data_IF_596043295560
#
_entry.id   IF_596043295560
#
_cell.length_a   1.000
_cell.length_b   1.000
_cell.length_c   1.000
_cell.angle_alpha   90.00
_cell.angle_beta   90.00
_cell.angle_gamma   90.00
#
_symmetry.space_group_name_H-M   'P 1'
#
loop_
_entity.id
_entity.type
_entity.pdbx_description
1 polymer ?
#
# COMPACT_ATOMS: atom_id res chain seq x y z
N UNK A 1 53.22 10.88 -1.54
CA UNK A 1 53.04 9.12 -1.65
C UNK A 1 52.09 8.94 -0.51
N UNK A 2 52.09 9.04 0.88
CA UNK A 2 50.57 8.85 1.70
C UNK A 2 49.47 9.52 1.38
N UNK A 3 49.93 11.34 1.15
CA UNK A 3 48.82 12.21 1.30
C UNK A 3 48.16 11.52 -0.12
N UNK A 4 48.56 11.18 -1.50
CA UNK A 4 47.95 10.96 -2.85
C UNK A 4 46.90 9.84 -2.27
N UNK A 5 47.28 8.58 -1.03
CA UNK A 5 46.50 7.63 -0.60
C UNK A 5 45.47 7.95 0.15
N UNK A 6 45.71 8.82 1.19
CA UNK A 6 44.79 9.60 1.90
C UNK A 6 43.49 10.37 0.87
N UNK A 7 43.94 11.02 0.41
CA UNK A 7 42.89 11.69 -0.79
C UNK A 7 42.21 10.86 -1.80
N UNK A 8 42.41 9.56 -2.27
CA UNK A 8 42.20 8.93 -3.08
C UNK A 8 41.05 7.99 -1.67
N UNK A 9 41.90 7.43 -0.57
CA UNK A 9 40.15 6.74 0.16
C UNK A 9 39.13 7.95 0.66
N UNK A 10 39.23 9.74 0.75
CA UNK A 10 38.93 10.09 1.29
C UNK A 10 37.45 10.14 -0.22
N UNK A 11 38.02 10.59 -1.76
CA UNK A 11 37.42 10.42 -2.82
C UNK A 11 36.58 9.11 -2.12
N UNK A 12 37.31 8.14 -2.26
CA UNK A 12 36.47 7.07 -2.19
C UNK A 12 35.23 6.74 -1.37
N UNK A 13 35.36 7.31 -0.17
CA UNK A 13 34.51 7.32 0.94
C UNK A 13 33.18 8.89 0.70
N UNK A 14 33.75 9.50 -0.41
CA UNK A 14 32.88 10.60 -0.58
C UNK A 14 31.94 9.92 -2.08
N UNK A 15 32.72 8.71 -2.49
CA UNK A 15 31.95 8.59 -3.64
C UNK A 15 30.79 7.19 -3.52
N UNK A 16 31.27 6.47 -1.71
CA UNK A 16 30.22 5.78 -1.19
C UNK A 16 29.56 6.72 -0.31
N UNK A 17 28.42 7.46 -0.55
CA UNK A 17 26.81 6.73 -1.05
C UNK A 17 26.22 7.85 -1.06
N UNK A 18 25.71 8.43 -2.06
CA UNK A 18 24.47 8.94 -2.37
C UNK A 18 24.11 7.89 -3.14
N UNK A 19 23.80 6.60 -2.35
CA UNK A 19 22.99 5.85 -3.46
C UNK A 19 21.40 6.36 -3.72
N UNK A 20 21.20 7.23 -4.61
CA UNK A 20 19.78 7.45 -5.67
C UNK A 20 19.15 5.96 -6.04
N UNK A 21 18.56 5.56 -5.53
CA UNK A 21 17.68 4.61 -5.49
C UNK A 21 16.57 5.38 -6.48
N UNK A 22 16.04 4.16 -7.57
CA UNK A 22 14.90 4.52 -8.35
C UNK A 22 13.57 4.08 -7.28
N UNK A 23 12.57 4.43 -7.13
CA UNK A 23 11.51 4.38 -6.11
C UNK A 23 10.31 4.26 -7.13
N UNK A 24 9.51 3.28 -7.41
CA UNK A 24 8.05 3.11 -7.83
C UNK A 24 7.06 3.44 -6.47
N UNK A 25 6.06 4.63 -6.58
CA UNK A 25 4.75 4.32 -5.40
C UNK A 25 4.08 4.12 -5.88
N UNK A 26 2.87 2.98 -5.72
CA UNK A 26 1.48 2.84 -6.27
C UNK A 26 0.63 3.52 -5.03
N UNK A 27 -0.42 4.24 -5.57
CA UNK A 27 -1.34 4.79 -4.59
C UNK A 27 -2.51 5.05 -5.70
N UNK A 28 -3.09 3.59 -5.75
CA UNK A 28 -4.95 3.71 -6.30
C UNK A 28 -5.69 4.61 -5.66
N UNK A 29 -5.80 4.65 -4.11
CA UNK A 29 -7.24 4.75 -3.32
C UNK A 29 -7.36 6.51 -4.13
N UNK A 30 -8.43 6.71 -4.37
CA UNK A 30 -9.75 7.53 -4.29
C UNK A 30 -9.52 8.75 -2.89
N UNK A 31 -8.83 8.69 -2.22
CA UNK A 31 -9.40 9.38 -1.01
C UNK A 31 -7.94 10.13 -0.67
N UNK A 32 -8.00 11.66 0.01
CA UNK A 32 -6.98 12.44 0.33
C UNK A 32 -6.28 12.01 1.73
N UNK A 33 -6.96 11.55 2.33
CA UNK A 33 -6.54 10.76 3.60
C UNK A 33 -5.52 9.48 3.43
N UNK A 34 -5.72 9.13 2.80
CA UNK A 34 -4.96 7.85 2.61
C UNK A 34 -3.47 8.30 1.25
N UNK A 35 -3.20 9.34 0.94
CA UNK A 35 -2.53 10.05 -0.27
C UNK A 35 -1.73 10.89 0.58
N UNK A 36 -2.66 11.45 1.55
CA UNK A 36 -1.53 12.36 2.82
C UNK A 36 -0.55 11.73 3.52
N UNK A 37 -1.04 10.11 3.63
CA UNK A 37 -0.02 9.14 4.46
C UNK A 37 1.33 8.78 3.56
N UNK A 38 0.55 8.86 2.27
CA UNK A 38 1.74 7.83 1.58
C UNK A 38 2.80 8.99 1.12
N UNK A 39 2.14 10.44 1.00
CA UNK A 39 2.62 11.15 0.28
C UNK A 39 4.20 11.65 0.92
N UNK A 40 3.81 11.45 2.26
CA UNK A 40 4.63 12.12 3.31
C UNK A 40 6.10 11.00 2.83
N UNK A 41 5.71 9.84 3.09
CA UNK A 41 7.12 9.07 2.63
C UNK A 41 7.92 9.84 1.37
N UNK A 42 7.25 9.40 0.44
CA UNK A 42 8.25 9.40 -0.92
C UNK A 42 8.30 10.70 -1.07
N UNK A 43 7.65 12.34 -0.56
CA UNK A 43 8.31 13.03 -0.77
C UNK A 43 9.70 13.45 -0.07
N UNK A 44 9.67 13.09 1.24
CA UNK A 44 11.07 12.35 1.81
C UNK A 44 12.57 11.79 1.48
N UNK A 45 11.77 10.77 0.58
CA UNK A 45 12.64 10.15 -0.22
C UNK A 45 13.16 11.01 -1.20
N UNK A 46 12.51 11.55 -2.13
CA UNK A 46 12.60 12.86 -3.11
C UNK A 46 13.87 13.37 -2.59
N UNK A 47 13.27 14.25 -1.79
CA UNK A 47 14.17 15.20 -0.84
C UNK A 47 15.71 14.53 -0.29
N UNK A 48 15.85 13.28 -0.32
CA UNK A 48 16.58 12.60 0.27
C UNK A 48 17.42 12.20 -0.94
N UNK A 49 17.06 12.94 -2.07
CA UNK A 49 18.04 12.71 -3.34
C UNK A 49 17.22 11.20 -4.19
N UNK A 50 16.51 10.73 -4.01
CA UNK A 50 16.28 9.13 -4.23
C UNK A 50 15.26 9.56 -5.49
N UNK A 51 15.44 9.23 -6.95
CA UNK A 51 14.46 9.23 -8.23
C UNK A 51 12.72 8.37 -7.46
N UNK A 52 11.89 9.32 -7.28
CA UNK A 52 10.74 8.63 -6.96
C UNK A 52 9.88 8.67 -8.21
N UNK A 53 9.09 7.62 -8.90
CA UNK A 53 7.89 7.67 -9.66
C UNK A 53 6.99 6.94 -8.75
N UNK A 54 5.67 8.20 -8.95
CA UNK A 54 4.62 7.93 -7.81
C UNK A 54 3.26 8.18 -9.10
N UNK A 55 2.49 7.00 -9.11
CA UNK A 55 1.29 6.77 -9.64
C UNK A 55 0.35 6.92 -8.92
N UNK A 56 -0.61 8.08 -8.69
CA UNK A 56 -1.73 8.36 -8.18
C UNK A 56 -3.21 8.83 -8.68
N UNK A 57 -4.24 9.71 -8.06
CA UNK A 57 -5.18 9.72 -8.31
C UNK A 57 -5.34 11.40 -8.10
N UNK A 58 -4.42 11.63 -7.32
CA UNK A 58 -3.76 13.36 -6.75
C UNK A 58 -2.63 13.57 -7.53
N UNK A 59 -2.77 15.01 -8.26
CA UNK A 59 -1.73 15.30 -8.57
C UNK A 59 -1.01 16.43 -7.43
N UNK A 60 0.27 16.44 -7.32
CA UNK A 60 0.91 16.94 -6.46
C UNK A 60 0.60 18.71 -7.16
N UNK A 61 0.91 19.64 -6.26
CA UNK A 61 0.65 21.15 -6.76
C UNK A 61 1.93 21.83 -7.11
N UNK A 62 2.70 21.59 -6.26
CA UNK A 62 4.35 21.59 -5.89
C UNK A 62 5.14 21.31 -6.58
N UNK A 63 5.97 21.30 -7.71
CA UNK A 63 7.62 20.65 -8.22
C UNK A 63 8.34 20.18 -7.19
N UNK A 64 8.75 19.19 -7.30
CA UNK A 64 9.37 18.83 -6.57
C UNK A 64 10.81 17.48 -6.84
N UNK A 65 11.71 17.93 -6.34
CA UNK A 65 13.15 17.74 -7.34
C UNK A 65 13.26 16.21 -7.13
N UNK A 66 13.79 14.98 -8.38
CA UNK A 66 13.89 13.94 -8.35
C UNK A 66 12.33 13.19 -7.71
N UNK A 67 11.40 13.85 -8.54
CA UNK A 67 9.88 13.33 -8.31
C UNK A 67 9.33 13.24 -9.37
N UNK A 68 8.54 12.14 -10.23
CA UNK A 68 7.67 11.57 -11.15
C UNK A 68 6.36 11.68 -10.78
N UNK A 69 5.75 12.13 -11.82
CA UNK A 69 3.78 11.60 -11.22
C UNK A 69 3.70 11.06 -12.63
N UNK A 70 2.94 10.17 -12.55
CA UNK A 70 1.80 8.99 -13.50
C UNK A 70 0.68 9.14 -12.88
N UNK A 71 -0.36 10.62 -13.28
CA UNK A 71 -1.78 10.95 -12.72
C UNK A 71 -2.98 9.67 -13.03
N UNK A 72 -3.30 8.66 -12.76
CA UNK A 72 -4.56 7.99 -12.89
C UNK A 72 -5.99 9.07 -13.91
N UNK A 73 -6.26 8.60 -14.78
CA UNK A 73 -7.07 9.29 -15.61
C UNK A 73 -8.91 9.34 -14.98
N UNK A 74 -8.67 10.59 -15.00
CA UNK A 74 -10.15 11.08 -14.10
C UNK A 74 -11.08 10.78 -14.01
N UNK A 75 -11.82 10.00 -14.68
CA UNK A 75 -13.08 9.56 -15.29
C UNK A 75 -13.51 7.95 -14.59
N UNK A 76 -12.57 8.10 -13.24
CA UNK A 76 -13.12 7.15 -12.43
C UNK A 76 -14.57 6.83 -12.19
N UNK A 77 -15.25 7.96 -11.78
CA UNK A 77 -17.05 7.31 -11.79
C UNK A 77 -17.63 6.92 -12.62
N UNK A 78 -16.70 7.56 -13.93
CA UNK A 78 -17.74 7.16 -15.50
C UNK A 78 -17.40 5.52 -15.60
N UNK A 79 -16.31 5.10 -15.50
CA UNK A 79 -15.61 4.03 -15.35
C UNK A 79 -16.27 3.01 -14.34
N UNK A 80 -16.72 3.55 -13.19
CA UNK A 80 -17.12 2.69 -12.47
C UNK A 80 -18.75 2.70 -12.47
N UNK A 81 -19.18 3.56 -13.34
CA UNK A 81 -21.11 3.08 -13.85
C UNK A 81 -21.19 2.54 -14.39
N UNK A 82 -19.59 2.68 -15.83
CA UNK A 82 -19.78 1.45 -16.72
C UNK A 82 -19.57 -0.23 -16.18
N UNK A 83 -18.95 0.23 -15.47
CA UNK A 83 -18.32 -1.80 -14.72
C UNK A 83 -19.91 -1.97 -13.73
N UNK A 84 -20.51 -0.55 -13.16
CA UNK A 84 -21.16 -1.45 -12.22
C UNK A 84 -22.95 -1.21 -12.26
N UNK A 85 -23.24 -0.21 -13.60
CA UNK A 85 -24.59 0.04 -13.71
C UNK A 85 -24.99 1.06 -12.66
N UNK A 86 -24.10 1.99 -11.68
CA UNK A 86 -24.20 2.81 -10.68
C UNK A 86 -23.45 3.53 -10.43
N UNK A 87 -23.41 4.35 -9.40
CA UNK A 87 -22.31 5.64 -9.35
C UNK A 87 -21.65 4.80 -7.53
N UNK A 88 -20.55 5.19 -7.21
CA UNK A 88 -20.08 5.01 -5.83
C UNK A 88 -20.74 5.09 -4.36
N UNK A 89 -21.28 4.14 -3.67
CA UNK A 89 -21.66 4.86 -2.80
C UNK A 89 -21.27 5.56 -1.55
N UNK A 90 -22.13 6.82 -1.08
CA UNK A 90 -21.63 7.81 -0.05
C UNK A 90 -20.66 6.83 1.08
N UNK A 91 -19.61 7.84 0.89
CA UNK A 91 -18.63 7.21 1.92
C UNK A 91 -19.45 6.80 3.38
N UNK A 92 -19.93 8.23 4.04
CA UNK A 92 -21.58 7.63 5.10
C UNK A 92 -22.01 6.62 5.10
N UNK A 93 -22.21 6.35 4.34
CA UNK A 93 -23.18 4.91 4.28
C UNK A 93 -22.30 4.02 4.71
N UNK A 94 -21.33 3.78 4.79
CA UNK A 94 -20.19 2.41 5.63
C UNK A 94 -20.64 2.30 6.62
N UNK A 95 -20.97 3.53 7.70
CA UNK A 95 -21.27 2.68 8.99
C UNK A 95 -22.50 1.99 9.37
N UNK A 96 -23.14 2.01 8.51
CA UNK A 96 -24.75 1.23 8.75
C UNK A 96 -24.27 -0.03 8.53
N UNK A 97 -23.10 -0.54 7.71
CA UNK A 97 -22.74 -2.00 7.39
C UNK A 97 -22.18 -2.56 8.43
N UNK A 98 -22.57 -3.86 8.41
CA UNK A 98 -22.29 -4.65 9.11
C UNK A 98 -20.49 -5.29 8.66
N UNK A 99 -19.71 -5.79 9.34
CA UNK A 99 -18.89 -6.31 9.46
C UNK A 99 -18.55 -7.47 8.05
N UNK A 100 -19.72 -7.82 7.72
CA UNK A 100 -19.51 -8.82 6.41
C UNK A 100 -19.66 -7.87 5.31
N UNK A 101 -20.44 -6.78 5.17
CA UNK A 101 -20.93 -6.69 3.82
C UNK A 101 -20.21 -5.39 4.53
N UNK A 102 -19.42 -5.03 4.96
CA UNK A 102 -18.38 -4.03 4.95
C UNK A 102 -17.49 -4.14 4.10
N UNK A 103 -16.61 -5.73 4.32
CA UNK A 103 -15.62 -6.23 3.76
C UNK A 103 -15.78 -6.55 2.49
N UNK A 104 -17.00 -7.29 1.68
CA UNK A 104 -17.46 -7.35 0.52
C UNK A 104 -17.43 -6.48 -0.40
N UNK A 105 -18.05 -4.88 0.33
CA UNK A 105 -17.91 -3.72 -0.21
C UNK A 105 -16.43 -3.28 -0.54
N UNK A 106 -15.95 -3.23 0.64
CA UNK A 106 -14.11 -3.34 0.03
C UNK A 106 -13.30 -3.96 -0.67
N UNK A 107 -13.67 -5.52 -0.75
CA UNK A 107 -13.18 -6.59 -1.95
C UNK A 107 -13.59 -6.00 -3.23
N UNK A 108 -15.26 -5.85 -3.48
CA UNK A 108 -15.57 -5.30 -4.53
C UNK A 108 -15.11 -3.92 -4.74
N UNK A 109 -14.96 -2.95 -4.12
CA UNK A 109 -13.85 -1.25 -4.59
C UNK A 109 -12.08 -2.15 -4.37
N UNK A 110 -11.70 -2.95 -4.14
CA UNK A 110 -10.32 -3.18 -4.23
C UNK A 110 -10.40 -3.56 -5.64
N UNK A 111 -11.21 -4.59 -6.03
CA UNK A 111 -11.03 -5.38 -7.34
C UNK A 111 -11.30 -4.50 -8.61
N UNK A 112 -12.08 -3.35 -8.21
CA UNK A 112 -12.86 -2.33 -9.41
C UNK A 112 -11.68 -1.16 -9.84
N UNK A 113 -10.88 -1.00 -8.33
CA UNK A 113 -10.42 -0.39 -8.70
C UNK A 113 -8.61 -0.95 -9.58
N UNK A 114 -8.42 -1.88 -9.14
CA UNK A 114 -7.68 -2.46 -9.59
C UNK A 114 -8.25 -2.73 -11.26
N UNK A 115 -9.12 -3.20 -11.95
CA UNK A 115 -9.64 -3.44 -12.92
C UNK A 115 -9.42 -2.07 -13.71
N UNK A 116 -9.70 -0.66 -13.14
CA UNK A 116 -10.05 0.44 -13.97
C UNK A 116 -8.57 1.14 -14.27
N UNK A 117 -7.79 0.77 -13.15
CA UNK A 117 -6.32 1.69 -12.71
C UNK A 117 -5.02 0.74 -14.06
N UNK A 118 -5.41 -0.40 -13.79
CA UNK A 118 -4.14 -1.37 -15.02
C UNK A 118 -4.61 -1.18 -16.30
N UNK A 119 -5.52 -0.55 -16.67
CA UNK A 119 -6.08 -0.20 -18.05
C UNK A 119 -5.34 0.95 -17.98
N UNK A 120 -5.11 1.90 -17.40
CA UNK A 120 -4.81 3.41 -17.68
C UNK A 120 -3.63 2.90 -18.16
N UNK A 121 -3.48 3.92 -19.37
CA UNK A 121 -2.10 4.37 -20.23
C UNK A 121 -0.70 4.22 -19.85
N UNK A 122 -1.02 5.03 -18.64
CA UNK A 122 0.68 5.64 -17.90
C UNK A 122 1.07 4.46 -16.92
N UNK A 123 0.08 3.40 -16.81
CA UNK A 123 0.65 2.32 -16.08
C UNK A 123 0.59 1.16 -16.99
N UNK A 124 0.18 1.11 -18.53
CA UNK A 124 0.39 0.39 -19.07
C UNK A 124 1.80 0.39 -19.78
N UNK A 125 2.09 1.26 -19.62
CA UNK A 125 3.43 2.17 -20.30
C UNK A 125 4.84 1.39 -19.57
N UNK A 126 4.47 1.88 -17.86
CA UNK A 126 5.09 0.98 -16.97
C UNK A 126 5.39 -0.64 -17.24
N UNK A 127 3.75 -0.90 -17.51
CA UNK A 127 3.94 -2.26 -17.39
C UNK A 127 4.73 -3.22 -18.79
N UNK A 128 4.79 -2.70 -19.76
CA UNK A 128 5.49 -2.56 -20.83
C UNK A 128 6.54 -2.25 -21.08
N UNK A 129 6.78 -1.27 -20.26
CA UNK A 129 8.19 -0.23 -20.20
C UNK A 129 9.98 -1.98 -20.28
N UNK A 130 10.79 -1.30 -21.75
CA UNK A 130 12.02 -2.14 -21.81
C UNK A 130 12.71 -1.78 -20.97
N UNK A 131 12.96 -0.04 -20.95
CA UNK A 131 14.24 0.57 -20.44
C UNK A 131 14.17 1.03 -18.74
N UNK A 132 12.68 0.83 -18.13
CA UNK A 132 12.14 1.08 -16.80
C UNK A 132 13.10 -0.04 -15.56
N UNK A 133 13.34 1.01 -14.49
CA UNK A 133 14.17 -0.76 -13.47
C UNK A 133 13.69 0.76 -11.96
N UNK A 134 13.48 -0.23 -10.85
CA UNK A 134 13.44 -0.02 -9.53
C UNK A 134 13.81 -0.70 -8.66
N UNK A 135 14.20 0.10 -7.88
CA UNK A 135 14.85 -0.89 -7.06
C UNK A 135 14.18 -0.82 -5.38
N UNK A 136 12.91 -0.69 -5.45
CA UNK A 136 11.95 -0.47 -4.42
C UNK A 136 10.48 -0.18 -5.11
N UNK A 137 9.48 -0.71 -4.17
CA UNK A 137 8.21 -0.50 -4.96
C UNK A 137 7.61 -0.21 -3.49
N UNK A 138 6.91 0.77 -3.35
CA UNK A 138 6.14 1.01 -2.43
C UNK A 138 4.22 0.98 -2.42
N UNK A 139 3.79 0.18 -2.00
CA UNK A 139 2.45 -0.10 -2.58
C UNK A 139 1.52 0.30 -1.26
N UNK A 140 0.58 1.54 -1.13
CA UNK A 140 -0.37 1.58 -0.28
C UNK A 140 -1.40 0.23 0.04
N UNK A 141 -1.26 0.14 0.88
CA UNK A 141 -2.02 -1.42 1.67
C UNK A 141 -3.13 -1.47 1.91
N UNK A 142 -4.21 -1.51 0.79
CA UNK A 142 -5.75 -1.25 0.73
C UNK A 142 -6.19 -1.93 -0.28
N UNK A 143 -6.83 -3.49 -0.72
CA UNK A 143 -7.00 -4.46 -1.49
C UNK A 143 -6.91 -3.77 -2.69
N UNK A 144 -5.81 -3.78 -3.41
CA UNK A 144 -4.61 -3.45 -4.27
C UNK A 144 -4.34 -4.35 -4.81
N UNK A 145 -4.30 -5.56 -4.71
CA UNK A 145 -3.05 -6.59 -4.23
C UNK A 145 -2.47 -6.84 -5.85
N UNK A 146 -3.74 -6.38 -6.74
CA UNK A 146 -3.36 -6.44 -7.88
C UNK A 146 -2.09 -5.91 -8.66
N UNK A 147 -1.40 -5.37 -8.10
CA UNK A 147 -0.61 -4.17 -7.68
C UNK A 147 1.06 -4.90 -7.43
N UNK A 148 1.21 -6.13 -6.96
CA UNK A 148 2.05 -6.71 -6.89
C UNK A 148 2.53 -6.86 -8.07
N UNK A 149 1.92 -7.19 -8.89
CA UNK A 149 2.49 -7.92 -10.39
C UNK A 149 3.61 -6.84 -10.57
N UNK A 150 3.66 -5.59 -10.22
CA UNK A 150 4.82 -4.80 -10.55
C UNK A 150 6.26 -5.64 -9.54
N UNK A 151 5.96 -6.31 -8.35
CA UNK A 151 7.21 -6.83 -7.69
C UNK A 151 7.41 -7.73 -9.00
N UNK A 152 6.78 -8.67 -9.57
CA UNK A 152 7.90 -9.79 -10.91
C UNK A 152 7.61 -8.78 -12.17
N UNK A 153 7.56 -7.55 -12.40
CA UNK A 153 8.14 -6.58 -13.37
C UNK A 153 9.44 -6.44 -13.65
N UNK A 154 9.20 -5.59 -12.19
CA UNK A 154 10.84 -4.82 -11.91
C UNK A 154 11.67 -5.81 -10.69
N UNK A 155 11.38 -6.54 -10.35
CA UNK A 155 12.37 -7.86 -9.67
C UNK A 155 12.85 -7.10 -8.70
N UNK A 156 11.95 -6.27 -7.81
CA UNK A 156 11.83 -5.23 -6.55
C UNK A 156 11.25 -5.72 -5.73
N UNK A 157 12.12 -5.57 -4.11
CA UNK A 157 11.27 -5.81 -3.36
C UNK A 157 10.21 -4.54 -2.95
N UNK A 158 9.06 -5.43 -2.24
CA UNK A 158 7.79 -4.66 -1.74
C UNK A 158 7.70 -3.76 -0.31
N UNK A 159 7.50 -2.32 -0.51
CA UNK A 159 7.54 -1.82 1.03
C UNK A 159 5.85 -1.66 0.95
N UNK A 160 4.71 -1.99 1.82
CA UNK A 160 3.63 -2.13 1.94
C UNK A 160 3.21 -0.90 2.67
N UNK A 161 2.38 0.44 2.28
CA UNK A 161 1.94 1.50 3.25
C UNK A 161 0.56 1.31 3.86
N UNK A 162 0.05 0.92 5.07
CA UNK A 162 -1.13 1.49 5.67
C UNK A 162 -1.34 2.22 5.83
N UNK A 163 -2.45 3.10 5.23
CA UNK A 163 -2.69 4.56 5.65
C UNK A 163 -3.77 4.58 7.27
N UNK A 164 -3.55 3.61 7.73
CA UNK A 164 -4.57 4.04 8.67
C UNK A 164 -3.93 2.42 9.87
N UNK A 165 -4.98 2.47 11.16
CA UNK A 165 -4.16 1.43 12.49
C UNK A 165 -3.82 0.47 11.51
N UNK A 166 -4.32 -0.37 10.42
CA UNK A 166 -3.86 -1.60 9.81
C UNK A 166 -5.37 -3.02 10.77
N UNK A 167 -4.96 -4.15 9.56
CA UNK A 167 -6.09 -4.97 10.27
C UNK A 167 -5.10 -6.02 10.30
N UNK A 168 -5.49 -7.21 11.03
CA UNK A 168 -4.67 -8.45 11.10
C UNK A 168 -4.26 -9.41 9.26
N UNK A 169 -4.70 -8.82 8.20
CA UNK A 169 -4.12 -9.35 6.94
C UNK A 169 -3.26 -8.45 6.83
N UNK A 170 -2.83 -7.37 7.28
CA UNK A 170 -1.12 -7.14 6.92
C UNK A 170 -0.22 -7.42 7.55
N UNK A 171 -0.60 -8.10 9.18
CA UNK A 171 0.40 -9.18 9.63
C UNK A 171 0.66 -10.20 8.78
N UNK A 172 -0.20 -10.89 8.15
CA UNK A 172 -0.10 -11.92 7.44
C UNK A 172 1.17 -11.58 6.33
N UNK A 173 1.61 -10.26 6.01
CA UNK A 173 2.32 -10.37 4.38
C UNK A 173 3.65 -10.19 5.46
N UNK A 174 3.75 -10.61 6.38
CA UNK A 174 5.23 -10.32 7.04
C UNK A 174 5.49 -11.56 8.01
N UNK A 175 5.04 -12.20 7.75
CA UNK A 175 4.36 -13.52 9.10
C UNK A 175 4.42 -12.97 10.87
N UNK A 176 3.31 -11.56 10.47
CA UNK A 176 3.04 -11.44 12.10
C UNK A 176 1.98 -12.14 12.34
N UNK A 177 2.04 -12.49 14.06
CA UNK A 177 0.99 -13.36 14.73
C UNK A 177 -0.22 -12.64 15.02
N UNK A 178 -1.34 -13.00 14.85
CA UNK A 178 -2.56 -11.92 14.83
C UNK A 178 -3.33 -12.97 15.68
N UNK A 179 -3.25 -12.31 17.33
CA UNK A 179 -4.02 -13.66 18.03
C UNK A 179 -5.51 -12.84 18.60
N UNK A 180 -6.48 -13.28 17.83
CA UNK A 180 -7.88 -13.44 18.09
C UNK A 180 -8.11 -13.11 19.29
N UNK A 181 -7.47 -13.99 20.25
CA UNK A 181 -7.87 -13.69 21.72
C UNK A 181 -7.87 -12.68 22.23
N UNK A 182 -7.39 -11.68 22.34
CA UNK A 182 -7.23 -10.49 22.93
C UNK A 182 -6.62 -9.36 21.98
N UNK A 183 -6.95 -9.43 20.69
CA UNK A 183 -6.31 -8.28 19.57
C UNK A 183 -7.78 -8.04 18.92
N UNK A 184 -8.80 -7.81 18.84
CA UNK A 184 -9.81 -7.22 18.29
C UNK A 184 -9.47 -6.95 16.64
N UNK A 185 -10.17 -7.92 15.97
CA UNK A 185 -10.03 -7.63 14.57
C UNK A 185 -11.21 -6.45 14.35
N UNK A 186 -10.15 -5.31 13.32
CA UNK A 186 -10.42 -4.12 12.93
C UNK A 186 -12.23 -4.26 12.21
N UNK A 187 -12.83 -5.36 12.27
CA UNK A 187 -13.94 -5.42 11.53
C UNK A 187 -14.99 -5.48 12.66
N UNK A 188 -14.49 -5.64 13.97
CA UNK A 188 -15.57 -5.85 14.71
C UNK A 188 -15.01 -4.41 15.79
N UNK A 189 -16.55 -4.33 16.59
CA UNK A 189 -16.30 -2.89 17.34
C UNK A 189 -15.63 -3.56 19.15
N UNK A 190 -15.13 -4.50 18.78
CA UNK A 190 -14.58 -5.10 20.44
C UNK A 190 -13.08 -4.54 20.68
N UNK A 191 -12.99 -4.33 22.06
CA UNK A 191 -11.61 -3.60 22.71
C UNK A 191 -10.75 -4.75 22.71
N UNK A 192 -9.77 -4.41 23.57
CA UNK A 192 -8.50 -5.54 24.09
C UNK A 192 -9.32 -6.45 25.23
N UNK A 193 -10.47 -5.51 26.01
CA UNK A 193 -11.17 -6.63 26.79
C UNK A 193 -12.46 -7.07 26.03
N UNK A 194 -12.09 -8.43 26.21
CA UNK A 194 -13.37 -9.39 25.62
C UNK A 194 -13.80 -10.34 26.53
N UNK A 195 -15.47 -10.69 26.39
CA UNK A 195 -15.65 -12.20 27.40
C UNK A 195 -15.61 -13.10 26.68
N UNK A 196 -15.40 -14.11 26.91
CA UNK A 196 -15.50 -15.59 26.30
C UNK A 196 -16.13 -15.22 24.86
N UNK A 197 -17.41 -15.55 24.94
CA UNK A 197 -18.53 -15.03 23.85
C UNK A 197 -17.61 -14.07 22.57
N UNK A 198 -17.10 -12.74 23.12
CA UNK A 198 -16.30 -11.89 22.52
C UNK A 198 -15.36 -12.27 21.64
N UNK A 199 -14.54 -12.87 22.38
CA UNK A 199 -13.47 -13.76 21.78
C UNK A 199 -13.14 -14.53 20.84
N UNK A 200 -14.62 -15.40 20.87
CA UNK A 200 -14.82 -16.16 19.92
C UNK A 200 -15.57 -15.94 18.84
N UNK A 201 -16.04 -14.56 18.70
CA UNK A 201 -16.54 -14.42 17.75
C UNK A 201 -15.69 -13.46 16.64
N UNK A 202 -14.97 -12.73 17.57
CA UNK A 202 -13.84 -12.20 17.39
C UNK A 202 -12.95 -12.98 16.04
N UNK A 203 -12.51 -14.49 17.04
CA UNK A 203 -12.03 -15.26 16.19
C UNK A 203 -12.39 -16.05 14.64
N UNK A 204 -13.80 -15.80 14.83
CA UNK A 204 -14.86 -16.55 13.82
C UNK A 204 -14.45 -15.53 12.55
N UNK A 205 -15.39 -14.19 13.04
CA UNK A 205 -15.28 -12.91 12.38
C UNK A 205 -13.32 -13.04 11.55
N UNK A 206 -12.41 -12.81 12.66
CA UNK A 206 -11.16 -12.24 12.14
C UNK A 206 -10.95 -14.18 10.74
N UNK A 207 -11.04 -14.93 11.13
CA UNK A 207 -10.54 -16.35 10.23
C UNK A 207 -11.75 -16.29 9.16
N UNK A 208 -12.89 -16.01 9.19
CA UNK A 208 -13.63 -15.83 8.46
C UNK A 208 -13.14 -14.79 7.17
N UNK A 209 -12.48 -13.56 7.36
CA UNK A 209 -11.76 -12.62 6.79
C UNK A 209 -10.84 -13.07 6.32
N UNK A 210 -9.86 -13.87 6.88
CA UNK A 210 -8.24 -14.70 6.07
C UNK A 210 -8.69 -15.69 5.28
N UNK A 211 -9.50 -16.39 5.24
CA UNK A 211 -10.07 -17.71 4.61
C UNK A 211 -11.02 -16.95 3.43
N UNK A 212 -11.58 -15.96 3.76
CA UNK A 212 -12.57 -15.44 2.30
C UNK A 212 -11.17 -14.40 1.39
N UNK A 213 -10.59 -13.66 2.11
CA UNK A 213 -9.31 -13.08 1.47
C UNK A 213 -8.73 -14.09 0.63
N UNK A 214 -7.97 -15.07 1.37
CA UNK A 214 -7.27 -16.08 0.25
C UNK A 214 -7.92 -16.90 -0.53
N UNK A 215 -9.66 -17.19 -0.36
CA UNK A 215 -9.91 -18.52 -1.21
C UNK A 215 -11.49 -17.40 -2.51
N UNK A 216 -11.41 -16.04 -1.89
CA UNK A 216 -12.13 -15.19 -2.89
C UNK A 216 -11.80 -14.07 -3.22
N UNK A 217 -11.23 -13.20 -2.58
CA UNK A 217 -10.69 -12.31 -2.81
C UNK A 217 -9.37 -12.44 -3.71
N UNK A 218 -8.08 -12.86 -3.26
CA UNK A 218 -7.03 -13.11 -3.86
C UNK A 218 -7.18 -13.93 -5.50
N UNK A 219 -8.47 -15.09 -5.25
CA UNK A 219 -8.04 -15.25 -6.94
C UNK A 219 -8.54 -14.80 -8.12
N UNK A 220 -9.37 -13.53 -7.67
CA UNK A 220 -10.15 -12.52 -8.37
C UNK A 220 -8.72 -11.44 -8.84
N UNK A 221 -8.18 -10.94 -8.08
CA UNK A 221 -7.04 -10.57 -7.96
C UNK A 221 -5.47 -10.95 -9.04
N UNK A 222 -5.29 -12.60 -8.90
CA UNK A 222 -4.95 -13.02 -9.45
C UNK A 222 -5.76 -13.16 -10.96
N UNK A 223 -6.61 -12.98 -10.96
CA UNK A 223 -7.11 -13.20 -12.65
C UNK A 223 -6.85 -11.51 -13.57
N UNK A 224 -7.47 -10.58 -12.01
CA UNK A 224 -7.18 -9.14 -12.63
C UNK A 224 -5.46 -9.30 -13.25
N UNK A 225 -4.75 -9.35 -12.17
CA UNK A 225 -3.08 -9.55 -12.45
C UNK A 225 -2.49 -9.49 -13.80
N UNK A 226 -2.88 -11.06 -14.19
CA UNK A 226 -3.00 -11.79 -15.55
C UNK A 226 -3.63 -11.09 -16.55
N UNK A 227 -4.39 -10.34 -16.70
CA UNK A 227 -5.09 -10.16 -17.61
C UNK A 227 -4.51 -8.91 -17.92
N UNK A 228 -3.87 -7.63 -17.10
CA UNK A 228 -3.33 -6.68 -17.09
C UNK A 228 -1.81 -6.78 -17.32
N UNK A 229 -0.99 -7.35 -16.82
CA UNK A 229 0.38 -7.72 -17.02
C UNK A 229 0.39 -8.69 -18.15
N UNK A 230 0.19 -8.71 -18.92
CA UNK A 230 0.31 -9.39 -20.37
C UNK A 230 1.41 -9.29 -21.05
N UNK A 231 2.18 -8.89 -20.47
CA UNK A 231 3.49 -8.60 -21.08
C UNK A 231 4.86 -10.32 -20.71
N UNK A 232 4.19 -11.11 -19.68
CA UNK A 232 4.39 -12.01 -19.34
C UNK A 232 3.29 -13.29 -19.85
N UNK A 233 3.43 -14.42 -19.86
CA UNK A 233 2.68 -15.57 -19.32
C UNK A 233 3.22 -16.15 -17.95
N UNK A 234 4.48 -15.69 -17.38
CA UNK A 234 4.73 -16.87 -16.11
C UNK A 234 5.10 -15.64 -15.03
N UNK A 235 3.52 -14.98 -15.01
CA UNK A 235 3.14 -14.11 -13.91
C UNK A 235 3.03 -15.25 -12.64
N UNK A 236 3.76 -15.31 -11.32
CA UNK A 236 3.60 -16.39 -10.27
C UNK A 236 1.66 -15.41 -9.58
N UNK A 237 1.31 -16.09 -8.88
CA UNK A 237 0.19 -15.82 -8.44
C UNK A 237 0.25 -14.64 -7.22
N UNK A 238 -0.69 -14.03 -6.86
CA UNK A 238 -0.68 -12.63 -6.01
C UNK A 238 -0.46 -13.08 -4.90
N UNK A 239 -0.35 -14.88 -4.40
CA UNK A 239 0.02 -14.95 -2.90
C UNK A 239 1.24 -15.41 -3.03
N UNK A 240 1.52 -15.79 -3.61
CA UNK A 240 3.59 -15.75 -3.89
C UNK A 240 3.99 -14.09 -3.94
N UNK A 241 3.89 -13.19 -4.94
CA UNK A 241 4.36 -12.36 -4.96
C UNK A 241 4.02 -11.59 -3.87
N UNK A 242 3.08 -11.68 -2.48
CA UNK A 242 3.34 -11.29 -1.37
C UNK A 242 4.01 -11.36 -0.17
N UNK A 243 4.91 -12.63 -1.01
CA UNK A 243 6.29 -12.62 0.22
C UNK A 243 7.38 -11.91 -0.47
N UNK A 244 7.15 -10.98 -1.61
CA UNK A 244 7.94 -9.81 -2.24
C UNK A 244 7.78 -8.69 -1.07
N UNK A 245 7.32 -8.47 -0.24
CA UNK A 245 6.56 -7.47 1.03
C UNK A 245 8.31 -7.87 2.04
N UNK A 246 8.77 -7.07 1.92
CA UNK A 246 9.77 -6.85 3.03
C UNK A 246 9.66 -5.95 4.26
N UNK A 247 8.90 -5.50 4.27
CA UNK A 247 8.71 -4.32 5.28
C UNK A 247 6.97 -3.92 5.36
N UNK A 248 6.03 -3.98 6.22
CA UNK A 248 5.21 -3.12 6.36
C UNK A 248 5.09 -2.36 7.03
N UNK A 249 4.53 -0.45 6.40
CA UNK A 249 4.43 0.31 7.45
C UNK A 249 2.97 0.76 7.85
N UNK A 250 2.91 0.93 8.88
CA UNK A 250 1.40 1.58 9.31
C UNK A 250 1.15 2.50 10.54
N UNK A 251 0.04 3.29 9.71
CA UNK A 251 -0.22 4.37 10.26
C UNK A 251 -0.84 4.42 12.00
N UNK A 252 -0.05 3.76 12.72
CA UNK A 252 -0.26 3.63 14.66
C UNK A 252 0.42 3.71 14.95
N UNK A 253 0.42 3.90 16.08
CA UNK A 253 1.44 4.48 17.32
C UNK A 253 0.84 3.24 18.64
N UNK A 254 2.23 2.82 19.46
CA UNK A 254 1.62 1.77 20.29
C UNK A 254 0.96 2.29 21.75
N UNK A 255 1.24 3.64 21.83
CA UNK A 255 0.70 4.55 22.87
C UNK A 255 -1.09 4.86 22.27
N UNK A 256 -1.22 4.46 21.26
CA UNK A 256 -2.76 4.88 21.06
C UNK A 256 -3.98 3.42 20.68
N UNK A 257 -2.82 2.43 20.47
CA UNK A 257 -3.64 1.21 20.55
C UNK A 257 -3.58 -0.06 21.50
N UNK A 258 -4.15 -1.04 21.11
CA UNK A 258 -4.19 -2.32 21.52
C UNK A 258 -2.66 -3.05 22.14
N UNK A 259 -2.01 -3.55 22.76
CA UNK A 259 -1.19 -4.35 23.00
C UNK A 259 -1.31 -5.75 22.35
N UNK A 260 -0.37 -5.73 21.03
CA UNK A 260 -0.30 -6.66 20.27
C UNK A 260 1.09 -6.93 19.62
N UNK A 261 0.91 -8.68 19.44
CA UNK A 261 2.61 -8.83 18.68
C UNK A 261 3.11 -8.16 17.20
N UNK A 262 4.55 -7.22 17.49
CA UNK A 262 5.14 -6.75 16.39
C UNK A 262 6.34 -7.28 15.93
N UNK A 263 6.16 -7.91 14.53
CA UNK A 263 7.74 -8.34 14.16
C UNK A 263 8.39 -7.39 13.69
N UNK A 264 9.62 -7.42 13.89
CA UNK A 264 10.32 -6.11 13.27
C UNK A 264 9.99 -5.22 11.93
N UNK A 265 9.57 -6.19 10.94
CA UNK A 265 8.83 -6.13 9.84
C UNK A 265 7.58 -5.21 9.69
N UNK A 266 7.35 -5.28 10.67
CA UNK A 266 6.09 -4.33 10.56
C UNK A 266 6.43 -3.52 11.50
N UNK A 267 6.35 -2.23 10.90
CA UNK A 267 6.71 -0.72 11.37
C UNK A 267 5.60 0.20 11.84
N UNK A 268 5.60 0.71 13.15
CA UNK A 268 4.52 1.72 13.30
C UNK A 268 4.87 3.13 13.02
N UNK A 269 4.59 3.84 11.94
CA UNK A 269 4.65 5.46 11.65
C UNK A 269 3.09 6.06 11.73
N UNK A 270 2.93 5.66 12.52
CA UNK A 270 1.59 6.65 13.58
C UNK A 270 2.12 8.50 12.98
N UNK A 271 1.23 8.72 12.55
CA UNK A 271 1.58 10.49 12.64
C UNK A 271 2.53 11.29 11.46
N UNK A 272 3.17 10.08 10.85
CA UNK A 272 4.36 10.92 10.14
C UNK A 272 3.84 11.86 8.86
N UNK A 273 2.39 12.20 8.88
CA UNK A 273 1.95 13.30 7.97
C UNK A 273 1.48 14.59 8.54
N UNK A 274 1.63 14.45 9.25
CA UNK A 274 1.18 15.44 10.45
C UNK A 274 2.36 16.29 10.21
N UNK A 275 2.04 17.74 10.22
CA UNK A 275 2.88 18.95 9.84
C UNK A 275 2.91 19.91 10.97
N UNK A 276 4.11 20.82 11.75
CA UNK A 276 3.46 21.84 13.15
C UNK A 276 2.69 22.40 12.40
N UNK A 277 1.54 23.06 13.27
CA UNK A 277 0.44 23.75 13.09
C UNK A 277 0.58 25.03 12.45
N UNK A 278 0.49 25.52 11.30
CA UNK A 278 0.35 27.23 10.73
C UNK A 278 0.03 27.58 12.03
N UNK A 279 0.32 29.13 11.93
CA UNK A 279 -0.49 30.65 12.18
C UNK A 279 -1.41 30.51 11.44
N UNK A 280 -2.61 31.12 12.30
CA UNK A 280 -3.49 31.21 11.38
C UNK A 280 -3.70 32.78 11.00
N UNK A 281 -4.14 32.66 9.46
CA UNK A 281 -4.28 34.02 9.17
C UNK A 281 -5.04 34.66 9.86
N UNK A 282 -4.73 35.99 10.49
CA UNK A 282 -5.88 36.62 10.87
C UNK A 282 -6.71 37.24 10.16
#
# INVERSE_FOLDING_TARGET
VRSKWLVMLLLITAVHVSRTAKILGLFPMHAKSHMAVNLAIVKELAARGHEVTVVSPFPEKSEIPNYKEIVFDANIFEKFFEITGSYPPDPFSMRDLNSMQLMFMLWGMGSMLCEIHLQDAGVQELIHSKDENFDLIIIEAFFNDCFLGFAHKFKAPVVQVCSFGGTNWMGDLVGNPNPYSYVPDGFTHFSDRMTFSERLTNTIVGEFMRMGRKYFYIPKQDAIARKYFNYTNDLPSISELETSTALVLVNNHFSLNYAKPLMPNLVQVGGMHIKPPQELSE
#
